data_IF_009534355378
#
_entry.id   IF_009534355378
#
_cell.length_a   1.000
_cell.length_b   1.000
_cell.length_c   1.000
_cell.angle_alpha   90.00
_cell.angle_beta   90.00
_cell.angle_gamma   90.00
#
_symmetry.space_group_name_H-M   'P 1'
#
loop_
_entity.id
_entity.type
_entity.pdbx_description
1 polymer ?
#
# COMPACT_ATOMS: atom_id res chain seq x y z
N UNK A 1 -25.52 -13.01 -12.99
CA UNK A 1 -24.54 -13.03 -11.63
C UNK A 1 -23.90 -11.32 -11.62
N UNK A 2 -23.54 -10.43 -10.86
CA UNK A 2 -22.98 -9.31 -10.55
C UNK A 2 -22.11 -9.59 -9.14
N UNK A 3 -20.85 -9.28 -9.37
CA UNK A 3 -20.23 -9.40 -8.26
C UNK A 3 -19.22 -7.91 -8.67
N UNK A 4 -18.34 -7.50 -7.07
CA UNK A 4 -17.55 -6.64 -6.81
C UNK A 4 -16.19 -6.99 -6.60
N UNK A 5 -15.00 -6.66 -7.31
CA UNK A 5 -13.89 -7.35 -6.56
C UNK A 5 -13.26 -6.11 -6.23
N UNK A 6 -12.65 -6.25 -4.51
CA UNK A 6 -11.79 -5.21 -4.25
C UNK A 6 -10.35 -5.71 -4.07
N UNK A 7 -9.05 -5.27 -3.83
CA UNK A 7 -8.00 -5.58 -3.56
C UNK A 7 -7.79 -4.48 -2.94
N UNK A 8 -6.10 -4.58 -2.14
CA UNK A 8 -5.28 -3.98 -1.55
C UNK A 8 -6.05 -2.64 -1.07
N UNK A 9 -7.17 -2.75 -0.04
CA UNK A 9 -7.71 -1.43 0.88
C UNK A 9 -7.04 -0.67 1.48
N UNK A 10 -5.92 -1.30 2.25
CA UNK A 10 -5.03 -0.56 2.79
C UNK A 10 -5.35 0.19 3.87
N UNK A 11 -6.54 -0.05 4.65
CA UNK A 11 -7.20 0.99 5.66
C UNK A 11 -6.39 1.11 6.54
N UNK A 12 -6.30 1.89 6.96
CA UNK A 12 -5.49 2.81 7.79
C UNK A 12 -4.06 2.42 7.68
N UNK A 13 -3.50 3.02 6.25
CA UNK A 13 -2.40 2.97 5.92
C UNK A 13 -1.33 4.13 5.69
N UNK A 14 -2.01 4.72 5.25
CA UNK A 14 -1.85 6.47 5.45
C UNK A 14 -1.11 6.82 6.74
N UNK A 15 0.44 7.78 6.91
CA UNK A 15 0.37 8.62 7.83
C UNK A 15 -0.17 9.90 7.73
N UNK A 16 -0.56 10.74 6.99
CA UNK A 16 -1.17 11.97 7.55
C UNK A 16 -2.82 11.15 7.73
N UNK A 17 -3.13 11.87 8.78
CA UNK A 17 -4.64 12.03 9.29
C UNK A 17 -5.72 12.06 7.78
N UNK A 18 -5.90 13.32 6.78
CA UNK A 18 -6.74 13.51 6.77
C UNK A 18 -6.41 12.61 4.97
N UNK A 19 -5.58 11.98 4.98
CA UNK A 19 -5.28 10.93 3.93
C UNK A 19 -5.69 9.59 4.45
N UNK A 20 -5.65 9.53 5.47
CA UNK A 20 -6.19 8.38 6.08
C UNK A 20 -6.99 7.75 6.28
N UNK A 21 -7.94 9.07 6.81
CA UNK A 21 -9.48 9.30 6.37
C UNK A 21 -9.93 9.05 5.18
N UNK A 22 -9.84 10.01 4.06
CA UNK A 22 -9.95 9.87 3.03
C UNK A 22 -9.85 8.64 2.72
N UNK A 23 -8.92 7.48 2.72
CA UNK A 23 -8.87 6.16 2.22
C UNK A 23 -10.13 5.36 2.75
N UNK A 24 -10.07 5.52 3.71
CA UNK A 24 -11.66 4.97 4.57
C UNK A 24 -12.72 5.39 4.11
N UNK A 25 -13.02 6.70 3.59
CA UNK A 25 -13.98 7.17 2.82
C UNK A 25 -14.21 6.91 1.56
N UNK A 26 -13.13 6.56 0.88
CA UNK A 26 -13.18 6.11 -0.54
C UNK A 26 -13.86 4.31 -0.54
N UNK A 27 -12.82 3.79 0.66
CA UNK A 27 -13.97 2.17 0.76
C UNK A 27 -15.21 2.15 1.45
N UNK A 28 -15.66 3.51 1.91
CA UNK A 28 -17.12 3.74 2.24
C UNK A 28 -18.00 3.75 1.04
N UNK A 29 -17.39 5.01 0.16
CA UNK A 29 -17.80 5.30 -1.34
C UNK A 29 -18.24 3.99 -2.05
N UNK A 30 -16.92 3.09 -2.11
CA UNK A 30 -17.11 1.92 -2.94
C UNK A 30 -18.14 0.97 -2.61
N UNK A 31 -18.45 1.04 -1.32
CA UNK A 31 -19.46 0.28 -1.08
C UNK A 31 -20.99 0.50 -1.15
N UNK A 32 -21.12 1.56 -1.06
CA UNK A 32 -21.97 2.63 -0.91
C UNK A 32 -22.64 2.00 -3.20
N UNK A 33 -21.49 2.72 -3.72
CA UNK A 33 -21.65 2.04 -5.14
C UNK A 33 -22.24 0.72 -5.27
N UNK A 34 -21.19 -0.12 -5.13
CA UNK A 34 -21.25 -1.46 -4.91
C UNK A 34 -23.22 -1.63 -4.39
N UNK A 35 -23.39 -1.29 -3.39
CA UNK A 35 -25.15 -1.78 -3.21
C UNK A 35 -25.82 -1.46 -3.99
N UNK A 36 -25.93 0.42 -4.73
CA UNK A 36 -26.68 0.78 -5.96
C UNK A 36 -26.86 -0.23 -7.04
N UNK A 37 -25.07 -0.31 -7.38
CA UNK A 37 -24.89 -1.33 -8.40
C UNK A 37 -25.84 -2.92 -7.83
N UNK A 38 -26.56 -2.75 -6.97
CA UNK A 38 -27.34 -4.50 -6.46
C UNK A 38 -26.07 -5.57 -7.01
N UNK A 39 -24.56 -5.62 -6.19
CA UNK A 39 -24.50 -7.01 -6.73
C UNK A 39 -24.80 -8.03 -5.96
N UNK A 40 -24.45 -9.00 -6.38
CA UNK A 40 -24.75 -10.40 -5.57
C UNK A 40 -23.46 -10.77 -4.19
N UNK A 41 -22.23 -10.09 -4.80
CA UNK A 41 -21.54 -10.66 -3.67
C UNK A 41 -20.36 -9.55 -3.82
N UNK A 42 -19.52 -9.21 -3.04
CA UNK A 42 -17.92 -8.68 -3.44
C UNK A 42 -17.03 -9.82 -2.76
N UNK A 43 -15.80 -9.88 -3.46
CA UNK A 43 -14.46 -10.17 -3.50
C UNK A 43 -13.67 -9.21 -2.46
N UNK A 44 -13.21 -9.48 -1.71
CA UNK A 44 -11.93 -8.89 -1.18
C UNK A 44 -10.61 -9.68 -1.47
N UNK A 45 -9.61 -9.22 -1.98
CA UNK A 45 -8.66 -10.26 -2.51
C UNK A 45 -7.03 -10.01 -2.07
N UNK A 46 -7.35 -9.86 -0.19
CA UNK A 46 -6.83 -9.36 0.49
C UNK A 46 -6.25 -7.70 0.82
N UNK A 47 -5.36 -7.67 1.88
CA UNK A 47 -4.92 -6.54 2.42
C UNK A 47 -5.87 -5.49 2.55
N UNK A 48 -7.21 -6.07 3.26
CA UNK A 48 -7.89 -5.30 3.79
C UNK A 48 -7.53 -4.05 4.65
N UNK A 49 -6.57 -4.69 5.11
CA UNK A 49 -6.20 -3.54 6.70
C UNK A 49 -4.28 -3.75 6.21
N UNK A 50 -3.84 -2.68 6.10
CA UNK A 50 -2.41 -1.86 6.47
C UNK A 50 -1.46 -2.93 7.28
N UNK A 51 -1.73 -3.48 8.31
CA UNK A 51 -1.88 -4.13 9.76
C UNK A 51 -2.45 -5.66 9.96
N UNK A 52 -1.91 -6.32 10.57
CA UNK A 52 -2.67 -7.57 11.32
C UNK A 52 -3.24 -7.25 12.46
N UNK A 53 -2.45 -6.08 13.36
CA UNK A 53 -3.50 -5.54 14.22
C UNK A 53 -4.16 -3.84 13.60
N UNK A 54 -5.21 -3.87 13.05
CA UNK A 54 -5.56 -2.29 12.97
C UNK A 54 -5.78 -1.33 13.85
N UNK A 55 -6.28 -0.21 14.18
CA UNK A 55 -6.48 0.43 15.14
C UNK A 55 -8.38 0.38 15.17
N UNK A 56 -8.54 0.35 16.46
CA UNK A 56 -9.71 0.08 16.72
C UNK A 56 -10.93 1.24 16.24
N UNK A 57 -10.78 1.78 16.08
CA UNK A 57 -11.52 2.73 15.12
C UNK A 57 -11.82 2.26 13.57
N UNK A 58 -11.18 2.34 13.10
CA UNK A 58 -10.95 1.38 12.15
C UNK A 58 -11.79 -0.23 12.03
N UNK A 59 -11.37 -0.61 12.94
CA UNK A 59 -12.40 -2.30 12.88
C UNK A 59 -13.45 -2.04 13.08
N UNK A 60 -14.17 -0.92 14.00
CA UNK A 60 -15.55 -0.63 14.28
C UNK A 60 -16.21 -0.06 12.95
N UNK A 61 -15.23 0.76 12.39
CA UNK A 61 -15.85 1.50 10.76
C UNK A 61 -16.17 0.48 10.03
N UNK A 62 -15.21 0.03 9.74
CA UNK A 62 -14.80 -1.69 8.80
C UNK A 62 -16.19 -2.48 9.19
N UNK A 63 -16.48 -3.08 10.43
CA UNK A 63 -17.39 -3.73 10.76
C UNK A 63 -19.30 -3.22 10.66
N UNK A 64 -18.94 -2.05 10.37
CA UNK A 64 -20.37 -1.10 10.48
C UNK A 64 -20.80 -1.31 8.92
N UNK A 65 -19.71 -0.69 7.97
CA UNK A 65 -20.20 -1.28 6.39
C UNK A 65 -20.32 -2.35 6.27
N UNK A 66 -19.44 -3.54 6.81
CA UNK A 66 -19.63 -4.98 6.19
C UNK A 66 -20.87 -5.74 6.72
N UNK A 67 -21.43 -4.76 7.76
CA UNK A 67 -23.02 -5.16 8.38
C UNK A 67 -23.55 -4.36 7.50
N UNK A 68 -23.78 -3.57 6.69
CA UNK A 68 -24.56 -3.19 5.90
C UNK A 68 -25.00 -4.15 5.12
N UNK A 69 -23.71 -4.62 4.32
CA UNK A 69 -23.85 -5.21 2.97
C UNK A 69 -24.78 -6.75 3.27
N UNK A 70 -24.35 -7.47 4.91
CA UNK A 70 -24.92 -8.60 5.42
C UNK A 70 -26.29 -8.79 5.94
N UNK A 71 -27.00 -7.23 6.02
CA UNK A 71 -28.03 -6.89 6.15
C UNK A 71 -28.65 -6.80 4.97
N UNK A 72 -28.16 -6.34 4.04
CA UNK A 72 -28.77 -6.31 2.62
C UNK A 72 -28.47 -7.32 1.71
N UNK A 73 -28.15 -8.93 2.33
CA UNK A 73 -27.84 -9.74 1.86
C UNK A 73 -26.66 -10.26 0.51
N UNK A 74 -25.81 -9.08 0.98
CA UNK A 74 -24.64 -9.20 -0.03
C UNK A 74 -23.56 -9.85 0.53
N UNK A 75 -23.44 -11.41 0.24
CA UNK A 75 -21.92 -11.83 0.92
C UNK A 75 -20.76 -11.55 0.63
N UNK A 76 -19.87 -11.60 1.71
CA UNK A 76 -18.63 -10.89 1.36
C UNK A 76 -17.69 -12.20 1.49
N UNK A 77 -16.72 -12.06 0.48
CA UNK A 77 -15.84 -13.46 0.38
C UNK A 77 -14.19 -12.53 0.62
N UNK A 78 -13.49 -13.13 1.35
CA UNK A 78 -12.06 -12.94 1.32
C UNK A 78 -10.90 -13.67 1.41
N UNK A 79 -9.88 -13.09 1.21
CA UNK A 79 -8.52 -13.83 1.60
C UNK A 79 -7.78 -13.26 2.31
N UNK A 80 -7.09 -13.63 3.48
CA UNK A 80 -5.64 -12.56 3.54
C UNK A 80 -4.70 -12.66 2.56
N UNK A 81 -4.13 -11.09 2.67
CA UNK A 81 -3.05 -10.70 2.21
C UNK A 81 -1.76 -10.57 2.79
N UNK A 82 -0.50 -9.93 2.43
CA UNK A 82 0.55 -9.95 2.79
C UNK A 82 0.14 -8.82 4.20
N UNK A 83 -0.37 -8.06 4.36
CA UNK A 83 -0.38 -7.07 5.40
C UNK A 83 -1.36 -7.48 6.59
N UNK A 84 -2.41 -8.08 6.20
CA UNK A 84 -3.53 -8.54 7.04
C UNK A 84 -3.34 -9.68 7.87
N UNK A 85 -2.21 -10.62 7.09
CA UNK A 85 -2.15 -11.95 7.84
C UNK A 85 -0.89 -11.65 9.06
N UNK A 86 -0.96 -12.73 9.72
CA UNK A 86 0.05 -12.68 11.21
C UNK A 86 0.80 -14.36 11.37
N UNK A 87 1.95 -14.08 11.43
CA UNK A 87 2.50 -15.55 11.51
C UNK A 87 2.04 -16.32 12.97
N UNK A 88 1.63 -15.77 13.61
CA UNK A 88 0.29 -16.34 15.00
C UNK A 88 -0.70 -16.78 14.44
N UNK A 89 -1.39 -16.92 13.42
CA UNK A 89 -2.18 -17.02 12.95
C UNK A 89 -3.48 -16.17 13.49
N UNK A 90 -3.17 -15.30 14.07
CA UNK A 90 -4.15 -14.10 14.84
C UNK A 90 -4.44 -12.45 13.71
N UNK A 91 -5.37 -12.81 12.82
CA UNK A 91 -5.71 -11.65 12.37
C UNK A 91 -7.50 -10.92 12.60
N UNK A 92 -7.25 -9.85 12.39
CA UNK A 92 -8.72 -9.28 12.22
C UNK A 92 -9.66 -9.73 11.38
N UNK A 93 -9.45 -10.72 10.55
CA UNK A 93 -10.27 -11.12 9.27
C UNK A 93 -10.62 -12.48 9.77
N UNK A 94 -10.06 -13.08 11.08
CA UNK A 94 -10.41 -14.10 11.76
C UNK A 94 -11.93 -13.86 12.48
N UNK A 95 -11.59 -12.81 13.19
CA UNK A 95 -12.84 -11.99 14.25
C UNK A 95 -13.75 -11.64 12.97
N UNK A 96 -13.56 -11.45 11.82
CA UNK A 96 -14.82 -10.67 10.71
C UNK A 96 -15.67 -11.94 10.45
N UNK A 97 -14.65 -12.94 10.45
CA UNK A 97 -15.35 -14.25 9.97
C UNK A 97 -16.25 -14.71 11.09
N UNK A 98 -15.66 -15.05 11.96
CA UNK A 98 -16.61 -15.90 13.17
C UNK A 98 -17.40 -14.99 13.80
N UNK A 99 -17.54 -13.07 13.72
CA UNK A 99 -18.96 -12.60 13.84
C UNK A 99 -19.97 -13.12 12.09
N UNK A 100 -19.17 -13.71 11.46
CA UNK A 100 -20.06 -13.76 10.12
C UNK A 100 -20.22 -12.46 9.57
N UNK A 101 -19.01 -11.31 9.68
CA UNK A 101 -19.46 -10.66 8.30
C UNK A 101 -18.62 -11.01 6.88
N UNK A 102 -17.58 -11.36 7.28
CA UNK A 102 -17.29 -12.25 6.17
C UNK A 102 -16.97 -13.57 5.75
N UNK A 103 -16.71 -14.18 4.62
CA UNK A 103 -16.10 -15.79 4.74
C UNK A 103 -14.80 -15.80 4.05
N UNK A 104 -14.30 -16.57 4.95
CA UNK A 104 -12.84 -16.39 4.15
C UNK A 104 -13.12 -18.02 3.73
N UNK A 105 -12.52 -17.87 2.28
CA UNK A 105 -12.58 -18.53 1.36
C UNK A 105 -11.15 -19.49 1.03
N UNK A 106 -10.57 -19.37 1.94
CA UNK A 106 -9.41 -19.93 1.78
C UNK A 106 -9.63 -21.33 2.86
N UNK A 107 -10.01 -22.51 2.41
CA UNK A 107 -10.61 -23.55 2.97
C UNK A 107 -9.87 -24.75 2.60
N UNK A 108 -9.30 -25.28 3.36
CA UNK A 108 -8.41 -27.00 3.12
C UNK A 108 -8.92 -27.75 4.12
N UNK A 109 -8.72 -29.34 2.99
CA UNK A 109 -8.68 -30.46 3.62
C UNK A 109 -7.16 -31.25 3.36
N UNK A 110 -6.31 -30.97 4.49
CA UNK A 110 -5.30 -31.57 4.10
C UNK A 110 -4.52 -30.64 3.23
N UNK A 111 -3.97 -30.91 2.41
CA UNK A 111 -3.15 -30.42 0.71
C UNK A 111 -4.31 -29.97 0.02
N UNK A 112 -5.49 -29.74 0.09
CA UNK A 112 -6.66 -29.95 -0.83
C UNK A 112 -7.51 -28.40 -0.50
N UNK A 113 -7.42 -27.69 -1.29
CA UNK A 113 -8.22 -26.78 -2.02
C UNK A 113 -9.41 -27.16 -1.72
N UNK A 114 -10.56 -26.34 -1.13
CA UNK A 114 -12.01 -26.72 -1.12
C UNK A 114 -13.05 -25.15 -1.44
N UNK A 115 -13.91 -25.54 -2.18
CA UNK A 115 -14.75 -24.14 -2.16
C UNK A 115 -15.68 -23.94 -1.05
N UNK A 116 -15.61 -22.82 -1.27
CA UNK A 116 -16.94 -22.06 -0.28
C UNK A 116 -18.34 -21.95 -1.85
N UNK A 117 -19.20 -21.86 -1.68
CA UNK A 117 -20.29 -22.01 -2.58
C UNK A 117 -20.94 -20.62 -2.00
N UNK A 118 -21.56 -20.08 -3.10
CA UNK A 118 -22.26 -18.90 -3.15
C UNK A 118 -23.65 -18.94 -2.94
N UNK A 119 -24.52 -19.05 -1.83
CA UNK A 119 -25.97 -19.52 -1.59
C UNK A 119 -26.94 -19.16 -3.16
N UNK A 120 -27.07 -17.58 -3.45
CA UNK A 120 -27.83 -17.31 -4.45
C UNK A 120 -27.93 -17.38 -5.92
N UNK A 121 -26.08 -17.00 -6.14
CA UNK A 121 -25.37 -17.38 -7.37
C UNK A 121 -25.00 -18.88 -7.64
N UNK A 122 -24.87 -19.67 -6.97
CA UNK A 122 -23.95 -21.24 -6.45
C UNK A 122 -22.57 -21.08 -7.51
N UNK A 123 -21.92 -19.70 -7.57
CA UNK A 123 -20.66 -19.38 -7.78
C UNK A 123 -19.81 -20.08 -7.08
N UNK A 124 -18.99 -20.95 -7.30
CA UNK A 124 -17.80 -21.79 -6.53
C UNK A 124 -16.35 -20.58 -6.40
N UNK A 125 -16.13 -19.98 -5.20
CA UNK A 125 -15.21 -19.03 -4.62
C UNK A 125 -14.03 -20.24 -3.56
N UNK A 126 -12.94 -19.92 -4.24
CA UNK A 126 -11.59 -20.57 -3.03
C UNK A 126 -10.46 -19.38 -3.53
N UNK A 127 -9.42 -19.53 -2.77
CA UNK A 127 -8.18 -18.30 -2.82
C UNK A 127 -6.70 -19.02 -1.92
N UNK A 128 -6.36 -18.31 -2.13
CA UNK A 128 -4.95 -18.26 -1.96
C UNK A 128 -4.63 -17.23 -0.86
N UNK A 129 -3.82 -17.65 -0.19
CA UNK A 129 -3.85 -15.83 0.87
C UNK A 129 -2.36 -15.59 0.30
N UNK A 130 -2.01 -14.26 0.46
CA UNK A 130 -0.96 -13.95 0.49
C UNK A 130 0.41 -13.76 1.69
N UNK A 131 1.64 -13.71 1.56
CA UNK A 131 2.82 -13.27 2.82
C UNK A 131 3.63 -12.70 2.66
N UNK A 132 4.12 -11.36 3.43
CA UNK A 132 5.46 -11.42 3.39
C UNK A 132 6.59 -11.67 2.95
N UNK A 133 7.12 -10.81 1.83
CA UNK A 133 8.54 -11.69 1.38
C UNK A 133 8.33 -13.09 0.24
N UNK A 134 6.97 -12.98 0.13
CA UNK A 134 6.52 -13.97 -0.86
C UNK A 134 6.38 -15.21 -0.25
N UNK A 135 6.84 -15.41 1.37
CA UNK A 135 6.49 -16.74 2.07
C UNK A 135 5.85 -17.87 1.51
N UNK A 136 4.14 -17.54 0.84
CA UNK A 136 3.45 -17.91 0.17
C UNK A 136 4.04 -18.71 -0.74
N UNK A 137 4.87 -18.88 -1.49
CA UNK A 137 5.31 -19.66 -2.68
C UNK A 137 5.50 -21.08 -3.19
N UNK A 138 5.38 -21.62 -1.71
CA UNK A 138 6.04 -23.25 -1.29
C UNK A 138 5.02 -23.41 -1.20
N UNK A 139 3.88 -23.28 -0.65
CA UNK A 139 2.42 -23.12 0.00
C UNK A 139 1.33 -23.49 -1.22
N UNK A 140 1.82 -22.67 -2.49
CA UNK A 140 1.03 -23.21 -3.57
C UNK A 140 1.58 -24.08 -4.48
N UNK A 141 3.13 -24.32 -4.35
CA UNK A 141 3.78 -25.40 -5.12
C UNK A 141 2.89 -26.56 -4.22
N UNK A 142 3.16 -27.23 -2.80
CA UNK A 142 2.30 -28.01 -2.31
C UNK A 142 0.66 -28.06 -2.17
N UNK A 143 -0.22 -27.09 -2.63
CA UNK A 143 -1.64 -27.22 -2.69
C UNK A 143 -1.61 -28.37 -3.73
N UNK A 144 -2.56 -29.13 -3.89
CA UNK A 144 -3.38 -30.03 -4.94
C UNK A 144 -4.69 -29.57 -5.13
N UNK A 145 -4.88 -28.82 -6.31
CA UNK A 145 -5.87 -27.68 -6.92
C UNK A 145 -6.78 -28.99 -7.79
N UNK A 146 -6.14 -30.25 -8.05
CA UNK A 146 -7.05 -31.14 -8.91
C UNK A 146 -8.50 -31.75 -8.78
N UNK A 147 -9.16 -31.24 -7.47
CA UNK A 147 -10.31 -31.10 -7.10
C UNK A 147 -11.11 -30.35 -7.51
N UNK A 148 -10.27 -28.72 -7.31
CA UNK A 148 -11.21 -27.65 -7.85
C UNK A 148 -11.08 -27.03 -9.52
N UNK A 149 -10.07 -28.37 -9.75
CA UNK A 149 -10.23 -28.08 -11.34
C UNK A 149 -11.16 -28.34 -12.04
N UNK A 150 -11.56 -29.85 -11.92
CA UNK A 150 -12.07 -30.42 -12.21
C UNK A 150 -13.70 -30.81 -12.22
N UNK A 151 -13.87 -29.65 -11.24
CA UNK A 151 -15.75 -29.69 -11.17
C UNK A 151 -16.07 -28.55 -11.88
N UNK A 152 -17.66 -28.83 -12.55
CA UNK A 152 -17.82 -28.08 -13.37
C UNK A 152 -18.57 -26.47 -12.70
N UNK A 153 -19.24 -25.61 -13.17
CA UNK A 153 -19.75 -24.53 -13.02
C UNK A 153 -18.80 -22.96 -12.87
N UNK A 154 -19.39 -22.02 -12.70
CA UNK A 154 -18.80 -20.64 -13.05
C UNK A 154 -17.94 -20.72 -11.02
N UNK A 155 -16.21 -20.39 -11.87
CA UNK A 155 -15.22 -20.72 -10.81
C UNK A 155 -14.38 -19.75 -10.37
N UNK A 156 -14.47 -19.53 -9.09
CA UNK A 156 -13.68 -17.89 -8.94
C UNK A 156 -12.47 -18.56 -7.97
N UNK A 157 -11.06 -18.02 -8.59
CA UNK A 157 -9.94 -18.18 -7.78
C UNK A 157 -9.70 -16.74 -7.43
N UNK A 158 -9.43 -16.64 -5.68
CA UNK A 158 -8.82 -15.26 -5.51
C UNK A 158 -7.46 -15.85 -4.95
N UNK A 159 -6.22 -14.56 -5.24
CA UNK A 159 -4.69 -14.48 -5.01
C UNK A 159 -4.73 -13.57 -4.88
N UNK A 160 -2.98 -13.71 -3.87
CA UNK A 160 -2.98 -11.86 -3.22
C UNK A 160 -1.21 -12.18 -3.32
N UNK A 161 -1.01 -12.30 -4.50
CA UNK A 161 0.76 -12.60 -5.34
C UNK A 161 1.07 -11.81 -6.48
N UNK A 162 2.14 -11.31 -6.47
CA UNK A 162 2.62 -10.60 -7.81
C UNK A 162 2.61 -11.87 -9.06
N UNK A 163 2.16 -11.63 -10.16
CA UNK A 163 2.53 -12.64 -11.33
C UNK A 163 4.04 -12.33 -12.72
N UNK A 164 4.86 -12.49 -12.45
CA UNK A 164 5.91 -12.57 -12.99
C UNK A 164 5.66 -12.50 -14.51
N UNK A 165 5.16 -13.40 -15.18
CA UNK A 165 4.55 -12.87 -16.36
C UNK A 165 3.85 -12.05 -17.12
N UNK A 166 3.34 -11.10 -15.99
CA UNK A 166 2.91 -10.23 -16.19
C UNK A 166 2.85 -9.03 -15.06
N UNK A 167 4.21 -9.24 -14.78
CA UNK A 167 4.32 -8.02 -14.02
C UNK A 167 5.19 -6.10 -15.11
N UNK A 168 4.63 -5.26 -14.78
CA UNK A 168 5.43 -3.99 -15.72
C UNK A 168 6.74 -4.21 -15.12
N UNK A 169 7.81 -4.09 -16.19
CA UNK A 169 9.04 -3.31 -15.80
C UNK A 169 9.51 -2.72 -14.46
N UNK A 170 8.51 -1.79 -14.09
CA UNK A 170 8.84 -1.03 -13.08
C UNK A 170 9.01 -1.86 -11.68
N UNK A 171 8.11 -2.76 -11.64
CA UNK A 171 8.22 -3.73 -10.36
C UNK A 171 8.96 -5.06 -10.09
N UNK A 172 10.34 -4.70 -11.09
CA UNK A 172 10.98 -5.59 -11.52
C UNK A 172 11.77 -6.00 -10.04
N UNK A 173 11.74 -5.28 -8.38
CA UNK A 173 11.85 -5.75 -7.50
C UNK A 173 10.92 -6.45 -6.73
N UNK A 174 9.95 -6.51 -7.38
CA UNK A 174 9.01 -7.09 -6.86
C UNK A 174 8.64 -9.13 -6.98
N UNK A 175 9.07 -9.18 -5.58
CA UNK A 175 8.53 -11.40 -5.48
C UNK A 175 7.49 -11.97 -6.37
N UNK A 176 7.57 -12.49 -6.94
CA UNK A 176 6.59 -13.05 -8.09
C UNK A 176 6.92 -13.98 -7.93
N UNK A 177 5.17 -14.88 -8.21
CA UNK A 177 5.27 -16.22 -8.68
C UNK A 177 4.68 -16.39 -10.01
N UNK A 178 4.83 -17.69 -10.60
CA UNK A 178 4.79 -18.16 -11.95
C UNK A 178 2.69 -18.27 -12.15
N UNK A 179 2.47 -17.45 -12.87
CA UNK A 179 1.65 -18.15 -13.30
C UNK A 179 0.95 -19.27 -13.67
N UNK A 180 1.79 -20.22 -13.86
CA UNK A 180 1.77 -21.95 -13.93
C UNK A 180 1.16 -22.38 -12.57
N UNK A 181 1.68 -21.94 -11.54
CA UNK A 181 1.65 -22.23 -10.32
C UNK A 181 -0.11 -21.94 -9.73
N UNK A 182 -1.32 -21.40 -10.78
CA UNK A 182 -2.11 -20.87 -10.40
C UNK A 182 -2.99 -21.99 -10.63
N UNK A 183 -3.96 -22.66 -10.27
CA UNK A 183 -5.17 -23.72 -10.21
C UNK A 183 -5.96 -23.35 -11.94
N UNK A 184 -6.25 -24.44 -12.53
CA UNK A 184 -6.56 -24.12 -13.90
C UNK A 184 -8.05 -23.89 -13.71
N UNK A 185 -8.91 -23.53 -15.05
CA UNK A 185 -10.12 -23.82 -15.71
C UNK A 185 -10.83 -22.96 -14.38
N UNK A 186 -10.37 -22.37 -14.29
CA UNK A 186 -11.55 -20.63 -13.55
C UNK A 186 -11.94 -19.81 -14.63
N UNK A 187 -13.30 -19.46 -14.31
CA UNK A 187 -13.74 -18.29 -15.15
C UNK A 187 -13.32 -16.54 -14.59
N UNK A 188 -12.87 -16.97 -13.15
CA UNK A 188 -12.13 -15.05 -12.58
C UNK A 188 -11.26 -15.49 -11.72
N UNK A 189 -9.88 -14.85 -12.05
CA UNK A 189 -8.88 -15.07 -10.92
C UNK A 189 -8.88 -13.51 -10.47
N UNK A 190 -9.24 -13.34 -9.22
CA UNK A 190 -9.62 -12.07 -8.70
C UNK A 190 -7.94 -11.80 -7.41
N UNK A 191 -6.64 -11.10 -8.34
CA UNK A 191 -5.71 -11.09 -7.93
C UNK A 191 -5.65 -9.73 -7.01
N UNK A 192 -4.63 -9.47 -5.98
CA UNK A 192 -4.54 -8.49 -5.09
C UNK A 192 -3.22 -8.44 -5.21
N UNK A 193 -2.16 -7.57 -3.91
CA UNK A 193 -0.89 -7.59 -4.02
C UNK A 193 -0.13 -6.38 -4.72
N UNK A 194 -0.68 -6.15 -5.85
CA UNK A 194 0.04 -5.24 -7.41
C UNK A 194 -1.08 -4.27 -7.38
N UNK A 195 -0.60 -2.95 -6.80
CA UNK A 195 -1.40 -1.82 -6.51
C UNK A 195 -1.35 -0.84 -8.58
N UNK A 196 -0.74 -1.64 -9.22
CA UNK A 196 -1.36 -1.30 -10.73
C UNK A 196 -2.76 -2.08 -10.90
N UNK A 197 -3.63 -1.42 -11.87
CA UNK A 197 -4.88 -1.88 -13.14
C UNK A 197 -4.49 -2.73 -13.70
N UNK A 198 -4.40 -4.04 -14.16
CA UNK A 198 -4.52 -4.78 -14.88
C UNK A 198 -6.02 -5.95 -15.52
N UNK A 199 -5.86 -6.45 -16.70
CA UNK A 199 -6.85 -7.07 -16.75
C UNK A 199 -6.54 -8.01 -18.58
N UNK A 200 -6.27 -9.22 -18.35
CA UNK A 200 -5.98 -10.43 -19.32
C UNK A 200 -7.27 -11.10 -19.45
N UNK A 201 -7.25 -11.81 -20.58
CA UNK A 201 -7.94 -13.39 -21.03
C UNK A 201 -6.92 -14.40 -20.72
N UNK A 202 -7.61 -15.20 -19.81
CA UNK A 202 -6.56 -16.16 -19.05
C UNK A 202 -6.76 -17.39 -19.06
N UNK A 203 -6.94 -18.36 -20.12
CA UNK A 203 -7.31 -19.39 -20.36
C UNK A 203 -8.56 -19.58 -20.85
N UNK A 204 -9.82 -19.89 -20.39
CA UNK A 204 -11.30 -20.15 -20.11
C UNK A 204 -12.18 -18.76 -19.15
N UNK A 205 -11.35 -17.98 -18.69
CA UNK A 205 -11.44 -16.67 -18.10
C UNK A 205 -10.62 -15.74 -18.05
N UNK A 206 -11.09 -14.81 -16.60
CA UNK A 206 -10.39 -13.52 -17.01
C UNK A 206 -9.24 -13.30 -15.51
N UNK A 207 -8.03 -12.69 -15.96
CA UNK A 207 -7.34 -12.65 -14.53
C UNK A 207 -7.20 -10.76 -14.33
N UNK A 208 -7.15 -10.49 -12.96
CA UNK A 208 -7.86 -9.20 -13.13
C UNK A 208 -7.06 -8.91 -11.98
N UNK A 209 -6.55 -7.45 -11.54
CA UNK A 209 -6.03 -6.62 -10.77
C UNK A 209 -6.42 -5.25 -10.37
N UNK A 210 -7.56 -5.26 -9.50
CA UNK A 210 -7.87 -3.94 -9.57
C UNK A 210 -6.94 -2.75 -9.14
N UNK A 211 -5.99 -3.12 -8.87
CA UNK A 211 -4.67 -2.75 -7.91
C UNK A 211 -5.37 -2.00 -6.79
N UNK A 212 -4.81 -0.69 -5.94
CA UNK A 212 -5.51 -0.19 -4.83
C UNK A 212 -6.95 0.51 -4.61
N UNK A 213 -7.96 0.23 -3.83
CA UNK A 213 -8.80 1.41 -3.53
C UNK A 213 -8.56 2.50 -3.51
N UNK A 214 -7.83 2.75 -2.84
CA UNK A 214 -6.85 4.01 -2.73
C UNK A 214 -5.74 4.20 -2.74
N UNK A 215 -4.55 4.77 -3.25
CA UNK A 215 -3.25 4.44 -3.65
C UNK A 215 -2.63 5.08 -2.18
N UNK A 216 -1.77 4.07 -1.40
CA UNK A 216 -1.35 4.20 -0.28
C UNK A 216 0.25 4.56 -0.37
N UNK A 217 0.90 5.26 -1.35
CA UNK A 217 2.28 6.02 -0.70
C UNK A 217 1.83 7.24 -1.81
N UNK A 218 2.85 7.81 -1.55
CA UNK A 218 3.22 9.63 -2.40
C UNK A 218 3.55 8.67 -3.80
N UNK A 219 3.89 8.02 -4.49
CA UNK A 219 4.37 7.40 -5.79
C UNK A 219 3.22 7.27 -6.63
N UNK A 220 2.34 6.17 -5.87
CA UNK A 220 0.83 5.79 -6.57
C UNK A 220 -0.15 7.06 -6.48
N UNK A 221 -0.27 7.60 -5.34
CA UNK A 221 -1.48 8.64 -5.18
C UNK A 221 -0.67 9.65 -6.43
N UNK A 222 0.46 9.99 -7.16
CA UNK A 222 1.24 10.79 -8.19
C UNK A 222 0.39 9.96 -9.13
N UNK A 223 0.99 9.08 -9.45
CA UNK A 223 0.81 8.07 -10.74
C UNK A 223 -1.07 8.25 -10.90
N UNK A 224 -1.32 7.35 -10.36
CA UNK A 224 -2.78 7.18 -10.22
C UNK A 224 -4.02 7.80 -10.07
N UNK A 225 -3.48 8.76 -9.30
CA UNK A 225 -4.80 10.06 -8.94
C UNK A 225 -5.66 9.63 -8.21
N UNK A 226 -6.26 8.34 -8.31
CA UNK A 226 -7.44 7.75 -8.05
C UNK A 226 -7.29 6.01 -7.46
N UNK A 227 -7.94 5.45 -6.79
CA UNK A 227 -8.17 3.69 -6.90
C UNK A 227 -9.21 3.92 -7.26
N UNK A 228 -9.73 2.38 -7.09
CA UNK A 228 -11.02 1.66 -8.09
C UNK A 228 -11.03 0.40 -7.53
N UNK A 229 -12.05 -0.42 -8.39
CA UNK A 229 -12.27 -1.87 -8.12
C UNK A 229 -12.84 -2.24 -9.57
N UNK A 230 -13.02 -3.39 -9.36
CA UNK A 230 -13.48 -4.34 -10.66
C UNK A 230 -14.95 -4.39 -10.17
N UNK A 231 -16.01 -4.24 -11.03
CA UNK A 231 -17.50 -4.60 -11.76
C UNK A 231 -17.17 -5.65 -12.11
N UNK A 232 -18.32 -6.93 -12.06
CA UNK A 232 -18.20 -8.23 -13.01
C UNK A 232 -19.62 -8.61 -13.38
N UNK A 233 -19.76 -8.72 -14.47
CA UNK A 233 -21.09 -9.41 -15.12
C UNK A 233 -21.13 -10.29 -15.66
N UNK A 234 -21.78 -11.80 -15.15
CA UNK A 234 -21.65 -12.97 -15.79
C UNK A 234 -23.09 -13.62 -16.40
N UNK A 235 -23.26 -13.47 -17.70
CA UNK A 235 -24.73 -14.00 -18.26
C UNK A 235 -24.03 -15.58 -18.45
N UNK A 236 -25.32 -15.90 -17.51
CA UNK A 236 -25.18 -17.38 -17.25
C UNK A 236 -25.64 -18.57 -18.67
N UNK A 237 -26.18 -17.75 -19.30
CA UNK A 237 -27.30 -18.44 -20.45
C UNK A 237 -26.22 -17.96 -21.53
N UNK A 238 -25.58 -17.15 -21.87
CA UNK A 238 -24.74 -16.72 -22.73
C UNK A 238 -22.86 -17.07 -22.51
N UNK A 239 -23.29 -17.81 -21.30
CA UNK A 239 -21.50 -17.95 -20.69
C UNK A 239 -20.47 -16.59 -21.35
N UNK A 240 -20.70 -15.41 -21.17
CA UNK A 240 -20.43 -14.09 -21.27
C UNK A 240 -19.99 -13.49 -20.28
N UNK A 241 -18.69 -12.92 -19.68
CA UNK A 241 -18.36 -12.34 -18.63
C UNK A 241 -17.97 -10.93 -19.21
N UNK A 242 -18.46 -9.69 -18.59
CA UNK A 242 -17.89 -8.74 -18.61
C UNK A 242 -17.36 -8.31 -17.16
N UNK A 243 -16.06 -7.25 -17.54
CA UNK A 243 -15.65 -7.00 -16.79
C UNK A 243 -14.97 -5.02 -16.91
N UNK A 244 -15.13 -4.22 -15.70
CA UNK A 244 -15.48 -2.95 -16.11
C UNK A 244 -14.52 -2.54 -15.27
N UNK A 245 -13.36 -1.65 -14.96
CA UNK A 245 -12.62 -1.19 -13.99
C UNK A 245 -13.66 0.51 -13.64
N UNK A 246 -13.72 0.12 -12.04
CA UNK A 246 -14.92 1.27 -11.63
C UNK A 246 -14.00 2.49 -10.60
N UNK A 247 -13.61 3.54 -10.90
CA UNK A 247 -12.74 4.42 -10.24
C UNK A 247 -13.53 5.01 -9.63
N UNK A 248 -13.06 5.16 -8.29
CA UNK A 248 -13.65 6.08 -7.27
C UNK A 248 -12.66 7.22 -6.58
N UNK A 249 -13.19 8.33 -7.30
CA UNK A 249 -12.90 9.58 -7.05
C UNK A 249 -13.55 10.27 -5.93
N UNK A 250 -12.99 10.50 -5.01
CA UNK A 250 -13.35 11.88 -4.07
C UNK A 250 -12.55 13.01 -3.73
N UNK A 251 -11.82 12.94 -4.26
CA UNK A 251 -10.79 14.72 -4.20
C UNK A 251 -9.89 14.53 -5.43
N UNK A 252 -9.85 15.80 -5.59
CA UNK A 252 -8.97 15.85 -7.11
C UNK A 252 -7.43 16.13 -6.39
N UNK A 253 -6.29 15.27 -7.28
CA UNK A 253 -4.99 15.32 -6.77
C UNK A 253 -4.54 16.40 -7.77
N UNK A 254 -3.68 16.98 -7.36
CA UNK A 254 -2.43 18.50 -8.05
C UNK A 254 -1.35 18.41 -7.63
N UNK A 255 -0.51 17.89 -8.65
CA UNK A 255 0.88 17.81 -8.62
C UNK A 255 1.88 18.93 -9.16
N UNK A 256 2.96 19.30 -8.28
CA UNK A 256 3.45 20.41 -8.35
C UNK A 256 5.03 20.23 -8.57
N UNK A 257 6.34 20.80 -9.29
CA UNK A 257 6.80 20.41 -8.91
C UNK A 257 8.14 22.01 -9.07
N UNK A 258 8.61 21.93 -7.66
CA UNK A 258 9.39 23.13 -7.47
C UNK A 258 10.89 22.62 -7.25
N UNK A 259 11.29 23.64 -8.24
CA UNK A 259 13.11 23.54 -8.27
C UNK A 259 13.46 24.48 -7.41
N UNK A 260 14.36 24.42 -6.74
CA UNK A 260 15.13 25.50 -5.55
C UNK A 260 16.49 25.08 -5.52
N UNK A 261 17.28 26.55 -5.99
CA UNK A 261 18.60 26.56 -5.35
C UNK A 261 18.51 27.12 -3.99
N UNK A 262 17.67 27.98 -3.29
CA UNK A 262 18.03 28.22 -2.22
C UNK A 262 16.79 27.88 -1.34
N UNK A 263 16.77 27.75 -0.09
CA UNK A 263 15.36 28.12 0.76
C UNK A 263 14.83 28.52 0.70
N UNK A 264 14.59 29.63 0.64
CA UNK A 264 13.59 30.91 0.39
C UNK A 264 13.02 30.99 -0.95
N UNK A 265 13.80 30.43 -2.26
CA UNK A 265 12.74 29.69 -3.20
C UNK A 265 11.79 28.94 -3.42
N UNK A 266 12.26 28.01 -2.50
CA UNK A 266 10.54 26.78 -1.98
C UNK A 266 9.64 27.83 -1.77
N UNK A 267 9.84 28.26 -0.52
CA UNK A 267 8.53 29.61 -0.11
C UNK A 267 7.99 30.19 -0.83
N UNK A 268 9.05 30.68 -1.81
CA UNK A 268 8.35 31.86 -3.15
C UNK A 268 7.42 30.85 -3.98
N UNK A 269 7.43 29.55 -4.23
CA UNK A 269 7.41 29.41 -5.70
C UNK A 269 5.93 28.67 -4.96
N UNK A 270 5.70 28.14 -3.82
CA UNK A 270 4.99 27.30 -2.74
C UNK A 270 3.46 28.68 -2.64
N UNK A 271 3.89 30.19 -2.46
CA UNK A 271 3.15 31.27 -2.28
C UNK A 271 2.53 31.45 -3.65
N UNK A 272 3.51 31.53 -4.78
CA UNK A 272 2.66 31.97 -5.69
C UNK A 272 1.78 30.59 -6.52
N UNK A 273 2.04 29.24 -6.40
CA UNK A 273 1.23 28.54 -6.23
C UNK A 273 -0.36 28.51 -5.68
N UNK A 274 -0.41 28.68 -4.41
CA UNK A 274 -0.93 29.33 -3.67
C UNK A 274 -2.14 30.66 -4.07
N UNK A 275 -1.33 31.78 -5.08
CA UNK A 275 -2.35 32.68 -5.39
C UNK A 275 -2.73 32.78 -7.42
N UNK A 276 -1.90 31.51 -7.82
CA UNK A 276 -2.39 31.56 -8.98
C UNK A 276 -3.96 29.95 -9.19
N UNK A 277 -3.61 29.07 -8.44
CA UNK A 277 -4.32 28.44 -8.01
C UNK A 277 -5.58 28.42 -7.53
N UNK A 278 -6.80 27.56 -8.30
CA UNK A 278 -8.12 27.52 -6.74
C UNK A 278 -7.80 26.35 -6.36
N UNK A 279 -7.00 25.88 -5.21
CA UNK A 279 -6.72 24.66 -4.02
C UNK A 279 -7.74 24.16 -3.56
N UNK A 280 -8.54 24.71 -3.24
CA UNK A 280 -9.38 24.62 -2.32
C UNK A 280 -10.23 22.73 -2.29
N UNK A 281 -10.44 22.15 -1.26
CA UNK A 281 -10.39 20.72 -1.14
C UNK A 281 -9.86 19.90 -2.29
N UNK A 282 -8.41 20.26 -2.86
CA UNK A 282 -7.42 18.99 -3.65
C UNK A 282 -6.64 18.59 -2.23
N UNK A 283 -6.02 17.19 -3.10
CA UNK A 283 -4.99 17.60 -2.25
C UNK A 283 -3.49 17.60 -3.12
N UNK A 284 -2.36 18.04 -2.60
CA UNK A 284 -1.67 18.97 -3.14
C UNK A 284 -0.57 18.11 -2.74
N UNK A 285 0.32 17.58 -4.19
CA UNK A 285 1.96 17.15 -3.80
C UNK A 285 2.79 17.59 -4.52
N UNK A 286 3.61 18.04 -3.37
CA UNK A 286 5.06 19.06 -3.77
C UNK A 286 6.13 18.31 -4.17
N UNK A 287 6.58 18.17 -5.41
CA UNK A 287 8.26 17.41 -5.77
C UNK A 287 9.20 18.62 -5.81
N UNK A 288 9.65 18.50 -4.91
CA UNK A 288 10.85 19.66 -4.66
C UNK A 288 12.09 19.23 -4.77
N UNK A 289 12.96 19.79 -6.00
CA UNK A 289 14.50 19.35 -6.28
C UNK A 289 15.28 20.53 -6.63
N UNK A 290 16.47 19.89 -6.76
CA UNK A 290 17.73 21.19 -6.84
C UNK A 290 18.57 20.92 -5.86
N UNK A 291 19.81 21.77 -6.11
CA UNK A 291 21.19 21.79 -5.75
C UNK A 291 20.90 22.86 -4.71
N UNK A 292 20.65 23.15 -3.37
CA UNK A 292 20.91 24.55 -2.80
C UNK A 292 22.42 25.02 -2.34
N UNK A 293 22.69 25.96 -2.86
CA UNK A 293 23.87 26.62 -3.57
C UNK A 293 24.20 27.25 -1.80
N UNK A 294 23.28 27.45 -0.78
CA UNK A 294 23.48 28.04 0.55
C UNK A 294 22.05 27.43 1.20
N UNK A 295 22.50 26.76 2.82
CA UNK A 295 21.73 26.45 3.61
C UNK A 295 21.23 25.03 3.49
N UNK A 296 20.61 24.11 4.20
CA UNK A 296 20.14 22.70 4.29
C UNK A 296 18.82 22.49 3.75
N UNK A 297 18.36 21.09 3.35
CA UNK A 297 17.19 20.81 3.09
C UNK A 297 16.05 20.85 4.67
N UNK A 298 16.86 20.42 5.50
CA UNK A 298 16.72 21.07 6.69
C UNK A 298 15.48 22.40 7.23
N UNK A 299 16.53 23.12 6.98
CA UNK A 299 16.58 24.62 6.92
C UNK A 299 15.09 25.56 6.54
N UNK A 300 14.31 24.36 5.72
CA UNK A 300 12.85 25.05 4.81
C UNK A 300 11.56 24.10 6.24
N UNK A 301 11.09 25.27 6.50
CA UNK A 301 9.49 25.00 7.36
C UNK A 301 8.64 24.35 6.82
N UNK A 302 8.56 23.27 6.33
CA UNK A 302 7.57 22.60 5.94
C UNK A 302 6.39 22.47 6.37
N UNK A 303 6.74 22.43 7.59
CA UNK A 303 5.19 22.46 8.63
C UNK A 303 4.27 23.95 8.19
N UNK A 304 5.37 25.24 8.35
CA UNK A 304 4.49 26.20 7.53
C UNK A 304 3.61 26.61 6.75
N UNK A 305 4.70 25.84 5.58
CA UNK A 305 4.42 26.08 4.46
C UNK A 305 2.98 25.04 4.16
N UNK A 306 2.72 23.24 4.84
CA UNK A 306 1.54 22.75 4.83
C UNK A 306 0.93 23.53 5.44
N UNK A 307 0.83 24.27 6.26
CA UNK A 307 -0.38 25.10 7.07
C UNK A 307 -1.00 26.27 6.26
N UNK A 308 0.21 26.54 5.44
CA UNK A 308 -0.67 27.73 4.94
C UNK A 308 -1.49 27.08 3.36
N UNK A 309 -1.29 26.00 3.23
CA UNK A 309 -1.92 25.99 2.12
C UNK A 309 -3.38 24.92 2.52
N UNK A 310 -3.30 24.23 4.00
CA UNK A 310 -4.48 23.88 4.67
C UNK A 310 -5.60 25.00 4.94
N UNK A 311 -4.12 26.56 5.65
CA UNK A 311 -5.13 27.22 6.02
C UNK A 311 -6.19 28.08 4.54
N UNK A 312 -5.89 27.87 3.20
CA UNK A 312 -6.11 28.22 2.03
C UNK A 312 -7.32 26.94 1.61
N UNK A 313 -7.38 26.43 2.69
CA UNK A 313 -8.83 25.44 2.39
C UNK A 313 -7.85 23.94 1.61
N UNK A 314 -6.84 23.73 1.37
CA UNK A 314 -6.55 22.52 0.68
C UNK A 314 -6.91 21.45 1.92
N UNK A 315 -7.28 20.05 1.50
CA UNK A 315 -7.73 19.01 2.12
C UNK A 315 -6.54 18.29 2.67
N UNK A 316 -4.88 18.35 1.85
CA UNK A 316 -4.03 17.26 1.94
C UNK A 316 -2.75 18.00 1.45
N UNK A 317 -1.74 18.46 2.31
CA UNK A 317 -0.36 18.42 1.42
C UNK A 317 0.12 17.10 1.90
N UNK A 318 0.90 16.85 0.57
CA UNK A 318 1.92 15.86 0.55
C UNK A 318 3.69 16.46 0.06
N UNK A 319 4.98 15.78 0.58
CA UNK A 319 5.99 16.26 0.23
C UNK A 319 6.90 15.62 -0.49
N UNK A 320 7.34 15.60 -1.35
CA UNK A 320 8.72 14.34 -1.48
C UNK A 320 10.20 15.25 -2.24
N UNK A 321 10.86 15.33 -0.90
CA UNK A 321 12.31 16.14 -1.30
C UNK A 321 13.54 15.37 -1.24
N UNK A 322 12.84 13.78 -1.86
CA UNK A 322 14.35 13.30 -1.74
C UNK A 322 15.79 13.63 -2.49
N UNK A 323 15.03 14.64 -4.02
CA UNK A 323 16.13 15.10 -4.70
C UNK A 323 16.36 16.44 -4.76
N UNK A 324 16.01 17.08 -3.64
CA UNK A 324 16.75 18.31 -2.64
C UNK A 324 17.74 17.89 -2.19
N UNK A 325 19.18 18.63 -2.28
CA UNK A 325 20.19 18.45 -1.83
C UNK A 325 21.10 19.63 -1.73
N UNK A 326 22.17 19.64 -0.58
CA UNK A 326 23.11 20.69 -0.84
C UNK A 326 24.04 20.65 -1.81
N UNK A 327 25.04 21.81 -2.56
CA UNK A 327 26.22 21.14 -2.86
C UNK A 327 27.27 20.73 -2.26
N UNK A 328 27.81 20.73 -1.26
CA UNK A 328 28.82 19.95 -0.69
C UNK A 328 27.86 18.84 -0.66
N UNK A 329 26.80 18.42 -0.58
CA UNK A 329 26.87 16.76 -0.68
C UNK A 329 26.99 16.08 -1.88
N UNK A 330 26.24 16.70 -3.01
CA UNK A 330 26.96 16.50 -4.45
C UNK A 330 27.91 16.61 -4.77
N UNK A 331 28.97 17.50 -4.26
CA UNK A 331 30.66 17.03 -4.31
C UNK A 331 30.69 15.96 -3.39
N UNK A 332 30.19 15.69 -2.33
CA UNK A 332 30.61 14.41 -2.10
C UNK A 332 30.42 13.12 -2.58
N UNK A 333 29.16 12.91 -3.43
CA UNK A 333 28.86 12.32 -3.97
C UNK A 333 29.75 11.87 -5.57
N UNK A 334 30.45 12.87 -5.87
CA UNK A 334 30.97 12.87 -7.04
C UNK A 334 32.13 12.43 -6.49
N UNK A 335 32.82 12.69 -5.85
CA UNK A 335 34.20 12.29 -5.59
C UNK A 335 34.00 10.26 -5.35
N UNK A 336 33.07 10.65 -4.15
CA UNK A 336 33.39 8.96 -3.50
C UNK A 336 32.42 8.04 -4.48
N UNK A 337 33.25 7.86 -5.64
CA UNK A 337 33.01 6.72 -7.10
C UNK A 337 33.28 5.50 -6.35
N UNK A 338 32.11 4.63 -5.25
CA UNK A 338 32.18 3.32 -4.90
C UNK A 338 30.86 2.70 -5.39
N UNK A 339 30.67 1.55 -5.54
CA UNK A 339 29.53 0.79 -5.78
C UNK A 339 28.80 0.09 -4.39
N UNK A 340 30.41 0.19 -3.16
CA UNK A 340 29.83 -0.22 -2.45
C UNK A 340 29.66 0.13 -0.88
N UNK A 341 28.51 -0.07 -0.01
CA UNK A 341 28.07 1.02 1.14
C UNK A 341 28.79 1.18 1.78
N UNK A 342 29.67 0.47 1.90
CA UNK A 342 30.71 0.55 3.46
C UNK A 342 31.98 1.09 2.89
N UNK A 343 32.48 0.96 1.57
CA UNK A 343 33.46 1.91 1.04
C UNK A 343 32.71 3.14 0.99
N UNK A 344 31.83 3.82 0.91
CA UNK A 344 31.02 4.87 0.80
C UNK A 344 31.43 5.49 2.24
N UNK A 345 30.68 5.07 3.18
CA UNK A 345 30.46 5.10 4.38
C UNK A 345 32.12 5.53 4.88
N UNK A 346 32.88 4.70 4.78
CA UNK A 346 34.55 4.70 5.41
C UNK A 346 34.63 6.30 4.26
N UNK A 347 34.93 6.55 3.75
CA UNK A 347 34.97 7.66 2.65
C UNK A 347 34.60 9.35 3.16
N UNK A 348 33.05 8.91 3.34
CA UNK A 348 32.53 10.08 3.85
C UNK A 348 32.52 10.65 5.46
N UNK A 349 33.60 9.21 5.92
CA UNK A 349 33.65 9.37 7.65
C UNK A 349 34.94 10.24 7.44
N UNK A 350 35.80 9.91 6.70
CA UNK A 350 37.01 10.37 7.14
C UNK A 350 37.52 11.78 6.43
N UNK A 351 36.72 12.00 5.11
CA UNK A 351 36.57 13.49 4.98
C UNK A 351 35.87 14.47 6.10
N UNK A 352 34.44 14.13 6.29
CA UNK A 352 34.12 15.17 7.15
C UNK A 352 34.44 15.00 8.93
N UNK A 353 35.21 14.06 9.11
CA UNK A 353 36.09 14.66 10.18
C UNK A 353 37.19 15.08 10.21
N UNK A 354 37.68 15.34 8.67
CA UNK A 354 39.07 16.32 8.79
C UNK A 354 38.58 17.97 8.59
N UNK A 355 37.35 18.31 8.63
CA UNK A 355 36.87 19.55 8.61
C UNK A 355 35.72 20.25 9.83
N UNK A 356 36.15 19.08 10.92
CA UNK A 356 35.25 19.27 12.37
C UNK A 356 36.35 18.64 13.06
N UNK A 357 36.31 19.90 14.47
CA UNK A 357 37.31 19.08 15.41
C UNK A 357 36.83 18.89 16.64
N UNK A 358 35.50 18.57 16.58
CA UNK A 358 34.22 18.08 17.05
C UNK A 358 33.86 16.79 17.64
N UNK A 359 33.57 15.91 16.52
CA UNK A 359 33.39 14.27 16.35
C UNK A 359 34.97 13.56 16.04
N UNK A 360 34.97 12.54 16.73
CA UNK A 360 36.24 11.60 16.22
C UNK A 360 35.72 10.44 15.55
N UNK A 361 36.69 9.67 14.12
CA UNK A 361 35.94 8.76 13.73
C UNK A 361 35.12 7.61 14.85
N UNK A 362 35.47 6.96 16.01
CA UNK A 362 35.09 6.27 17.37
C UNK A 362 33.85 7.02 17.31
N UNK A 363 33.60 8.40 17.51
CA UNK A 363 32.17 8.82 18.00
C UNK A 363 31.06 9.08 17.01
N UNK A 364 31.35 9.06 15.25
CA UNK A 364 31.07 8.68 14.14
C UNK A 364 30.41 7.46 14.08
N UNK A 365 31.22 6.55 14.31
CA UNK A 365 31.01 5.00 14.43
C UNK A 365 30.05 4.94 15.51
N UNK A 366 30.14 4.88 16.44
CA UNK A 366 29.00 5.06 17.35
C UNK A 366 27.73 5.58 17.43
N UNK A 367 27.59 6.23 17.00
CA UNK A 367 26.57 7.12 16.55
C UNK A 367 25.49 6.51 15.58
N UNK A 368 26.26 5.59 14.52
CA UNK A 368 26.29 5.14 13.37
C UNK A 368 24.88 3.74 13.78
N UNK A 369 26.01 3.00 14.54
CA UNK A 369 25.39 2.18 15.51
C UNK A 369 24.35 2.15 16.21
N UNK A 370 24.03 3.23 17.28
CA UNK A 370 22.91 3.45 17.92
C UNK A 370 21.88 3.86 16.84
N UNK A 371 21.85 4.58 15.49
CA UNK A 371 20.55 5.26 14.48
C UNK A 371 20.33 3.73 14.16
N UNK A 372 21.59 2.96 13.83
CA UNK A 372 20.89 1.40 13.14
C UNK A 372 20.29 0.30 14.00
N UNK A 373 20.04 0.75 15.47
CA UNK A 373 19.60 0.21 16.42
C UNK A 373 18.23 -0.20 16.42
N UNK A 374 17.60 -1.51 16.09
CA UNK A 374 15.84 -1.65 15.92
C UNK A 374 15.43 -1.64 17.70
N UNK A 375 14.08 -1.02 17.29
CA UNK A 375 13.08 -1.24 18.33
C UNK A 375 12.87 -2.96 19.19
N UNK A 376 13.05 -2.73 20.02
CA UNK A 376 12.83 -3.78 20.73
C UNK A 376 11.51 -4.71 20.48
N UNK A 377 10.89 -6.09 21.07
CA UNK A 377 9.80 -6.14 20.89
C UNK A 377 8.83 -5.78 22.33
N UNK A 378 7.80 -5.35 22.04
CA UNK A 378 7.17 -4.75 23.03
C UNK A 378 7.78 -3.29 23.41
N UNK A 379 8.63 -2.77 23.27
CA UNK A 379 9.05 -0.99 23.44
C UNK A 379 7.89 -0.37 22.88
N UNK A 380 7.54 1.22 23.29
CA UNK A 380 6.75 1.75 22.80
C UNK A 380 7.81 2.82 22.30
N UNK A 381 7.07 3.15 21.53
CA UNK A 381 7.44 4.27 19.86
C UNK A 381 8.48 5.13 20.93
N UNK A 382 7.83 5.81 21.90
CA UNK A 382 8.16 6.63 22.44
C UNK A 382 9.37 6.42 23.47
N UNK A 383 9.66 5.57 23.82
CA UNK A 383 10.66 5.07 24.70
C UNK A 383 11.51 4.43 23.87
N UNK A 384 11.80 3.55 22.64
CA UNK A 384 12.38 3.26 21.82
C UNK A 384 13.42 4.81 21.49
N UNK A 385 12.32 5.94 21.17
CA UNK A 385 13.56 7.20 20.88
C UNK A 385 14.22 7.73 22.08
N UNK A 386 13.49 7.58 23.18
CA UNK A 386 14.23 8.31 24.28
C UNK A 386 15.31 7.41 24.73
N UNK A 387 15.35 6.26 24.25
CA UNK A 387 16.46 5.54 24.36
C UNK A 387 17.75 5.34 23.98
N UNK A 388 17.04 5.64 22.01
CA UNK A 388 18.28 5.89 21.40
C UNK A 388 18.81 7.81 21.20
N UNK A 389 17.93 8.45 22.01
CA UNK A 389 18.07 9.65 21.93
C UNK A 389 19.55 10.15 23.37
N UNK A 390 18.86 9.31 24.34
CA UNK A 390 20.08 9.17 25.56
C UNK A 390 21.01 8.39 25.15
N UNK A 391 21.27 7.18 24.61
CA UNK A 391 22.47 6.55 23.98
C UNK A 391 23.33 7.68 23.09
N UNK A 392 22.38 8.04 21.82
CA UNK A 392 23.37 9.14 21.08
C UNK A 392 24.24 10.69 22.08
N UNK A 393 23.16 10.90 22.78
CA UNK A 393 23.66 11.89 24.17
C UNK A 393 24.77 11.59 24.54
N UNK A 394 25.07 10.19 25.29
CA UNK A 394 26.18 9.79 26.23
C UNK A 394 27.47 9.96 25.07
N UNK A 395 27.54 8.84 23.99
CA UNK A 395 28.87 9.22 22.79
C UNK A 395 28.82 10.61 22.68
N UNK A 396 27.95 11.97 22.67
CA UNK A 396 28.06 13.01 22.51
C UNK A 396 28.71 14.06 23.00
N UNK A 397 28.89 12.92 24.49
CA UNK A 397 29.09 14.02 25.38
C UNK A 397 28.36 15.32 26.10
N UNK A 398 26.73 15.43 25.64
CA UNK A 398 25.84 16.72 25.78
C UNK A 398 25.03 15.77 27.39
N UNK A 399 24.76 16.45 28.29
CA UNK A 399 23.84 16.38 29.04
C UNK A 399 22.11 16.30 28.71
#
# INVERSE_FOLDING_TARGET
MKFAHFADCHIGGWRDENLKKLGFETFKKAIEECISKKIDFLLISGDLFNTALPQIEYIKETAAELRKLKELGISVYIIPGSHDFSATGKTMIDVFEKSGLVTNVMKFEGNKLKFVVDNKTQAKITGMFGRKGALEKEEYLETDFSEVENIDGFKIFLFHTALEEFKPNEYNTIECQSVNTLPKNFNYYAGGHVHYIFEKDFGKGKLVYPGALFPNNFKELEEFKQGGYYLCEYDGLNKILKTEFVPVKIKEVKSFEIFAKKVSEVNDQCYKILEKEMLRDNIIMLRISGVLEEGNPGDIDFNRISNNFINNGVYAVLRNSSKLSTKAFEELKVEVKSEKVEDVEEEILKKNLSETDILTKETVESLIKILDTEKLEGEKITDFEKRILQEAKEVLNIE
#
